data_IF_922163446879
#
_entry.id   IF_922163446879
#
_cell.length_a   1.000
_cell.length_b   1.000
_cell.length_c   1.000
_cell.angle_alpha   90.00
_cell.angle_beta   90.00
_cell.angle_gamma   90.00
#
_symmetry.space_group_name_H-M   'P 1'
#
loop_
_entity.id
_entity.type
_entity.pdbx_description
1 polymer ?
#
# COMPACT_ATOMS: atom_id res chain seq x y z
N UNK A 1 5.01 12.55 14.77
CA UNK A 1 4.73 12.97 13.28
C UNK A 1 3.59 12.46 12.73
N UNK A 2 2.99 13.22 11.52
CA UNK A 2 2.14 13.20 10.99
C UNK A 2 1.97 13.06 9.90
N UNK A 3 1.18 11.63 9.37
CA UNK A 3 1.14 11.14 8.05
C UNK A 3 0.57 12.02 6.73
N UNK A 4 -0.57 12.93 7.28
CA UNK A 4 -1.26 13.61 6.37
C UNK A 4 -0.04 15.03 5.91
N UNK A 5 0.45 15.35 6.82
CA UNK A 5 1.58 16.55 6.28
C UNK A 5 2.82 15.84 5.67
N UNK A 6 3.55 15.08 6.41
CA UNK A 6 4.75 14.44 5.57
C UNK A 6 4.53 14.14 4.53
N UNK A 7 3.14 13.50 3.45
CA UNK A 7 3.61 13.01 2.34
C UNK A 7 2.96 14.07 1.48
N UNK A 8 2.55 15.22 1.79
CA UNK A 8 2.07 16.32 1.38
C UNK A 8 3.59 16.86 -0.10
N UNK A 9 4.50 16.95 0.62
CA UNK A 9 5.60 17.72 -0.61
C UNK A 9 6.28 16.68 -1.72
N UNK A 10 5.41 15.12 -1.68
CA UNK A 10 5.80 14.25 -2.11
C UNK A 10 7.15 13.56 -1.75
N UNK A 11 8.19 13.97 -1.22
CA UNK A 11 9.53 13.50 -0.98
C UNK A 11 9.57 12.32 0.05
N UNK A 12 8.71 12.33 1.30
CA UNK A 12 8.87 10.57 1.36
C UNK A 12 7.95 9.58 0.72
N UNK A 13 7.01 10.10 -0.09
CA UNK A 13 6.27 9.16 -0.67
C UNK A 13 7.47 8.72 -1.52
N UNK A 14 8.11 9.42 -2.46
CA UNK A 14 9.45 9.04 -3.50
C UNK A 14 10.30 7.84 -2.86
N UNK A 15 10.87 8.53 -1.66
CA UNK A 15 12.34 7.81 -0.64
C UNK A 15 11.29 6.20 -0.48
N UNK A 16 10.06 6.24 -0.06
CA UNK A 16 9.60 5.19 0.20
C UNK A 16 9.54 4.28 -1.31
N UNK A 17 8.80 4.91 -2.35
CA UNK A 17 9.04 4.25 -3.59
C UNK A 17 10.42 3.56 -3.85
N UNK A 18 11.17 4.03 -3.79
CA UNK A 18 12.84 4.11 -4.40
C UNK A 18 13.01 2.87 -3.57
N UNK A 19 13.03 2.54 -2.14
CA UNK A 19 13.08 1.68 -0.94
C UNK A 19 11.97 0.38 -1.59
N UNK A 20 10.92 0.35 -2.23
CA UNK A 20 9.99 -0.32 -2.64
C UNK A 20 10.38 -0.92 -4.29
N UNK A 21 11.38 -0.54 -4.73
CA UNK A 21 10.99 -0.60 -6.25
C UNK A 21 12.93 -1.36 -5.88
N UNK A 22 13.29 -0.99 -4.99
CA UNK A 22 14.80 -1.34 -5.26
C UNK A 22 15.73 -0.88 -5.80
N UNK A 23 15.42 0.49 -6.78
CA UNK A 23 16.52 1.35 -7.45
C UNK A 23 16.38 2.99 -7.11
N UNK A 24 17.45 3.55 -7.21
CA UNK A 24 17.79 4.69 -6.76
C UNK A 24 16.20 5.93 -7.84
N UNK A 25 15.95 6.22 -7.06
CA UNK A 25 14.86 7.33 -7.96
C UNK A 25 16.19 9.18 -8.04
N UNK A 26 16.26 8.70 -9.59
CA UNK A 26 17.20 10.12 -9.95
C UNK A 26 16.84 11.41 -9.75
N UNK A 27 15.47 11.80 -9.52
CA UNK A 27 15.42 13.28 -9.23
C UNK A 27 13.99 13.99 -7.76
N UNK A 28 15.22 14.33 -7.04
CA UNK A 28 13.41 14.67 -6.14
C UNK A 28 13.88 16.32 -6.82
N UNK A 29 12.82 16.97 -6.86
CA UNK A 29 12.58 18.52 -6.83
C UNK A 29 12.99 19.40 -5.69
N UNK A 30 14.00 19.84 -5.49
CA UNK A 30 14.38 20.49 -4.47
C UNK A 30 13.95 21.53 -3.72
N UNK A 31 12.86 22.06 -4.63
CA UNK A 31 12.15 23.47 -4.48
C UNK A 31 10.60 22.91 -2.95
N UNK A 32 10.40 24.37 -2.62
CA UNK A 32 9.45 24.12 -1.49
C UNK A 32 8.14 24.81 -2.03
N UNK A 33 7.66 25.18 -3.19
CA UNK A 33 6.69 25.65 -3.59
C UNK A 33 5.86 24.18 -3.95
N UNK A 34 4.10 25.00 -3.89
CA UNK A 34 2.95 23.63 -4.82
C UNK A 34 3.18 23.05 -5.39
N UNK A 35 4.06 23.89 -6.66
CA UNK A 35 4.37 23.31 -7.74
C UNK A 35 4.99 21.85 -7.74
N UNK A 36 6.51 22.42 -6.75
CA UNK A 36 7.68 20.88 -6.43
C UNK A 36 6.87 20.26 -6.01
N UNK A 37 5.94 20.29 -4.69
CA UNK A 37 5.28 19.29 -4.41
C UNK A 37 3.98 18.47 -5.32
N UNK A 38 3.51 19.03 -6.21
CA UNK A 38 2.67 18.49 -6.90
C UNK A 38 3.63 17.95 -8.44
N UNK A 39 4.85 18.72 -8.73
CA UNK A 39 5.88 17.47 -9.73
C UNK A 39 6.49 16.07 -9.01
N UNK A 40 6.54 16.31 -7.52
CA UNK A 40 7.06 15.16 -7.08
C UNK A 40 5.88 13.97 -6.66
N UNK A 41 4.79 14.13 -6.28
CA UNK A 41 3.86 14.04 -6.20
C UNK A 41 3.13 13.42 -7.31
N UNK A 42 2.85 13.88 -8.46
CA UNK A 42 2.76 13.39 -9.66
C UNK A 42 3.88 12.02 -10.09
N UNK A 43 5.13 12.95 -10.18
CA UNK A 43 6.30 11.58 -10.77
C UNK A 43 5.72 10.26 -9.58
N UNK A 44 5.59 10.59 -8.13
CA UNK A 44 5.43 9.60 -7.00
C UNK A 44 4.30 8.14 -8.13
N UNK A 45 3.35 8.91 -8.47
CA UNK A 45 1.87 8.37 -9.09
C UNK A 45 2.42 7.52 -10.24
N UNK A 46 3.20 8.23 -10.81
CA UNK A 46 3.33 7.97 -12.29
C UNK A 46 4.30 6.29 -11.95
N UNK A 47 5.24 6.02 -10.92
CA UNK A 47 6.02 5.12 -10.88
C UNK A 47 5.31 4.48 -10.16
N UNK A 48 3.86 4.59 -9.91
CA UNK A 48 2.62 3.49 -8.75
C UNK A 48 2.14 2.61 -10.01
N UNK A 49 2.18 3.98 -11.39
CA UNK A 49 1.01 3.60 -12.05
C UNK A 49 1.80 2.24 -13.25
N UNK A 50 3.25 3.11 -13.46
CA UNK A 50 4.27 1.87 -14.04
C UNK A 50 4.28 0.53 -13.60
N UNK A 51 4.18 0.64 -12.05
CA UNK A 51 4.00 -0.59 -11.26
C UNK A 51 2.81 -1.32 -11.56
N UNK A 52 1.73 -1.38 -12.42
CA UNK A 52 0.69 -1.63 -12.21
C UNK A 52 0.23 -1.33 -10.38
N UNK A 53 -0.07 -0.46 -10.03
CA UNK A 53 -0.56 0.15 -8.80
C UNK A 53 -2.28 0.74 -9.46
N UNK A 54 -3.76 0.26 -9.41
CA UNK A 54 -4.64 1.10 -9.38
C UNK A 54 -4.79 2.31 -8.36
N UNK A 55 -4.62 3.35 -8.70
CA UNK A 55 -5.11 4.75 -8.45
C UNK A 55 -6.59 5.32 -8.39
N UNK A 56 -7.08 4.34 -8.23
CA UNK A 56 -8.49 4.76 -8.67
C UNK A 56 -9.00 6.23 -7.91
N UNK A 57 -9.25 7.69 -8.29
CA UNK A 57 -9.64 8.72 -7.86
C UNK A 57 -8.50 9.36 -6.92
N UNK A 58 -7.27 9.17 -7.34
CA UNK A 58 -6.42 9.63 -6.60
C UNK A 58 -5.32 10.59 -7.75
N UNK A 59 -5.66 11.63 -7.40
CA UNK A 59 -4.25 13.01 -8.04
C UNK A 59 -3.68 13.52 -6.64
N UNK A 60 -2.72 14.13 -7.68
CA UNK A 60 -1.71 14.60 -7.22
C UNK A 60 -2.28 16.00 -5.93
N UNK A 61 -3.46 17.09 -6.70
CA UNK A 61 -3.55 17.79 -5.92
C UNK A 61 -4.41 17.19 -4.18
N UNK A 62 -4.93 15.99 -4.34
CA UNK A 62 -5.03 15.60 -3.51
C UNK A 62 -4.37 15.18 -2.51
N UNK A 63 -2.95 14.84 -2.15
CA UNK A 63 -2.11 14.17 -1.36
C UNK A 63 -1.30 16.18 -1.14
N UNK A 64 -1.33 17.10 -2.24
CA UNK A 64 -0.61 17.85 -1.80
C UNK A 64 -1.25 19.07 -1.13
N UNK A 65 -2.36 18.80 -0.94
CA UNK A 65 -3.99 19.20 -0.19
C UNK A 65 -3.92 18.69 1.24
N UNK A 66 -3.49 17.30 1.09
CA UNK A 66 -3.69 16.54 2.40
C UNK A 66 -5.48 15.83 2.43
N UNK A 67 -5.46 15.98 1.85
CA UNK A 67 -6.77 14.81 1.30
C UNK A 67 -6.76 13.66 2.23
N UNK A 68 -7.00 13.41 3.69
CA UNK A 68 -6.73 12.24 4.76
C UNK A 68 -7.34 11.18 3.90
N UNK A 69 -8.62 11.08 3.63
CA UNK A 69 -9.04 9.76 2.57
C UNK A 69 -8.36 9.38 1.55
N UNK A 70 -7.84 10.14 0.47
CA UNK A 70 -7.42 9.91 -0.62
C UNK A 70 -5.49 9.53 -0.11
N UNK A 71 -5.13 10.03 0.99
CA UNK A 71 -3.83 9.77 1.34
C UNK A 71 -3.78 8.30 2.44
N UNK A 72 -4.77 7.89 2.56
CA UNK A 72 -5.22 6.41 3.16
C UNK A 72 -4.94 5.53 1.94
N UNK A 73 -5.74 5.86 1.22
CA UNK A 73 -6.32 5.07 0.13
C UNK A 73 -5.35 4.35 -0.87
N UNK A 74 -4.08 5.91 -1.16
CA UNK A 74 -2.54 5.44 -1.88
C UNK A 74 -2.21 4.98 -0.57
N UNK A 75 -1.96 5.02 0.67
CA UNK A 75 -1.12 4.20 1.26
C UNK A 75 -1.38 2.46 1.45
N UNK A 76 -2.62 2.61 1.02
CA UNK A 76 -3.28 1.04 1.32
C UNK A 76 -3.00 0.67 -0.54
N UNK A 77 -3.26 1.06 -1.11
CA UNK A 77 -2.78 1.11 -2.30
C UNK A 77 -1.05 0.02 -2.14
N UNK A 78 -0.25 0.96 -1.73
CA UNK A 78 1.04 0.69 -1.82
C UNK A 78 1.45 -0.66 -1.15
N UNK A 79 0.64 -0.65 -0.31
CA UNK A 79 1.15 -1.95 0.85
C UNK A 79 0.76 -2.96 0.10
N UNK A 80 -0.52 -2.61 -0.19
CA UNK A 80 -1.13 -3.96 -0.82
C UNK A 80 -0.94 -4.64 -2.31
N UNK A 81 -0.06 -3.69 -3.25
CA UNK A 81 0.87 -4.03 -3.77
C UNK A 81 1.74 -4.42 -3.80
N UNK A 82 2.94 -4.13 -2.61
CA UNK A 82 4.35 -4.20 -2.32
C UNK A 82 4.25 -5.71 -1.22
N UNK A 83 3.39 -5.91 -0.37
CA UNK A 83 3.29 -6.92 0.56
C UNK A 83 2.59 -8.04 0.39
N UNK A 84 1.13 -7.72 0.11
CA UNK A 84 0.59 -8.50 -0.09
C UNK A 84 0.21 -9.21 -1.73
N UNK A 85 0.75 -8.57 -2.99
CA UNK A 85 0.71 -9.25 -4.16
C UNK A 85 2.12 -10.17 -4.45
N UNK A 86 3.07 -9.35 -3.86
CA UNK A 86 4.36 -10.12 -3.82
C UNK A 86 4.49 -11.21 -2.75
N UNK A 87 4.60 -11.31 -1.72
CA UNK A 87 4.14 -12.38 -0.58
C UNK A 87 3.26 -13.57 -0.92
N UNK A 88 2.23 -12.90 -1.53
CA UNK A 88 1.24 -14.15 -1.55
C UNK A 88 1.53 -14.88 -3.09
N UNK A 89 2.45 -14.40 -4.08
CA UNK A 89 2.08 -14.39 -5.52
C UNK A 89 2.48 -16.36 -5.62
N UNK A 90 2.94 -16.90 -5.02
CA UNK A 90 3.21 -18.42 -5.20
C UNK A 90 1.81 -18.82 -4.11
N UNK A 91 0.98 -18.25 -3.06
CA UNK A 91 0.26 -19.14 -2.80
C UNK A 91 -1.19 -18.41 -3.53
N UNK A 92 -1.02 -17.49 -4.04
CA UNK A 92 -2.41 -17.18 -5.05
C UNK A 92 -2.14 -18.19 -6.35
N UNK A 93 -0.86 -18.50 -7.12
CA UNK A 93 -1.10 -19.18 -8.29
C UNK A 93 -1.71 -21.05 -7.49
N UNK A 94 -1.25 -20.91 -5.90
CA UNK A 94 -1.42 -22.36 -5.98
C UNK A 94 -3.39 -22.81 -5.68
N UNK A 95 -3.60 -21.11 -5.50
CA UNK A 95 -5.50 -20.98 -4.85
C UNK A 95 -6.31 -20.70 -5.91
N UNK A 96 -5.60 -20.66 -7.41
CA UNK A 96 -6.50 -19.90 -8.28
C UNK A 96 -7.37 -18.66 -7.51
N UNK A 97 -7.04 -17.93 -7.07
CA UNK A 97 -7.74 -16.88 -6.67
C UNK A 97 -6.92 -15.29 -6.64
N UNK A 98 -7.99 -14.47 -7.30
CA UNK A 98 -7.52 -12.96 -7.56
C UNK A 98 -7.29 -12.12 -6.63
N UNK A 99 -9.02 -12.19 -5.62
CA UNK A 99 -9.20 -11.41 -4.14
C UNK A 99 -7.99 -11.98 -3.02
N UNK A 100 -7.11 -11.18 -2.63
CA UNK A 100 -5.98 -11.10 -2.03
C UNK A 100 -6.60 -11.14 -0.51
N UNK A 101 -7.85 -10.53 -0.24
CA UNK A 101 -8.41 -10.81 1.41
C UNK A 101 -8.69 -12.51 1.49
N UNK A 102 -9.29 -13.25 0.37
CA UNK A 102 -9.39 -14.50 0.60
C UNK A 102 -8.66 -15.29 0.32
N UNK A 103 -7.60 -14.84 0.03
CA UNK A 103 -6.43 -15.63 -0.17
C UNK A 103 -5.17 -15.43 0.89
N UNK A 104 -5.44 -14.32 1.96
CA UNK A 104 -4.86 -14.22 3.19
C UNK A 104 -5.75 -15.00 4.11
N UNK A 105 -6.90 -15.11 4.15
CA UNK A 105 -7.80 -15.81 4.99
C UNK A 105 -7.58 -17.48 4.98
N UNK A 106 -7.51 -18.09 3.29
CA UNK A 106 -6.92 -19.34 3.31
C UNK A 106 -5.46 -19.81 3.83
N UNK A 107 -4.64 -18.48 3.27
CA UNK A 107 -3.38 -19.04 3.82
C UNK A 107 -3.54 -19.24 5.92
N UNK A 108 -4.03 -17.86 6.37
CA UNK A 108 -4.42 -17.63 7.35
C UNK A 108 -4.93 -19.20 8.11
N UNK A 109 -6.11 -19.83 8.01
CA UNK A 109 -7.00 -20.72 8.24
C UNK A 109 -5.94 -22.22 8.14
N UNK A 110 -5.05 -22.08 6.74
CA UNK A 110 -4.40 -23.34 6.53
C UNK A 110 -3.00 -23.06 7.88
N UNK A 111 -2.38 -22.77 8.31
CA UNK A 111 -1.88 -22.49 9.53
C UNK A 111 -2.29 -22.57 10.74
N UNK A 112 -3.38 -21.98 11.01
CA UNK A 112 -4.14 -22.26 11.90
C UNK A 112 -5.15 -23.47 12.49
N UNK A 113 -4.77 -24.17 11.15
CA UNK A 113 -5.79 -25.56 10.98
C UNK A 113 -5.48 -26.81 12.76
N UNK A 114 -4.50 -26.57 13.10
CA UNK A 114 -3.52 -27.57 13.87
C UNK A 114 -4.59 -26.71 15.62
N UNK A 115 -4.98 -25.44 15.79
CA UNK A 115 -5.43 -24.90 17.24
C UNK A 115 -6.85 -24.82 16.62
N UNK A 116 -8.07 -25.91 17.36
CA UNK A 116 -9.37 -25.77 17.18
C UNK A 116 -10.17 -24.82 17.71
N UNK A 117 -9.38 -24.30 18.88
CA UNK A 117 -9.96 -22.99 18.94
C UNK A 117 -9.58 -21.80 18.15
N UNK A 118 -9.41 -21.63 17.44
CA UNK A 118 -9.01 -20.51 16.49
C UNK A 118 -9.65 -20.97 15.00
N UNK A 119 -10.66 -20.10 14.83
CA UNK A 119 -11.85 -20.01 13.45
C UNK A 119 -11.17 -18.25 12.61
N UNK A 120 -10.29 -18.24 11.88
CA UNK A 120 -10.14 -17.23 11.40
C UNK A 120 -11.59 -17.18 10.20
N UNK A 121 -12.42 -16.24 10.25
CA UNK A 121 -13.19 -15.75 9.01
C UNK A 121 -13.62 -14.43 8.56
N UNK A 122 -12.74 -13.75 9.76
CA UNK A 122 -12.13 -11.83 8.86
C UNK A 122 -10.81 -11.69 8.99
N UNK A 123 -10.64 -10.24 8.86
CA UNK A 123 -9.26 -9.62 9.37
C UNK A 123 -9.76 -8.31 10.29
N UNK A 124 -11.13 -8.69 11.58
CA UNK A 124 -11.64 -7.84 12.36
C UNK A 124 -11.79 -8.61 13.35
N UNK A 125 -12.95 -9.15 13.69
CA UNK A 125 -13.63 -9.87 15.09
C UNK A 125 -12.81 -10.80 15.24
N UNK A 126 -12.50 -11.92 14.27
CA UNK A 126 -11.17 -13.31 14.14
C UNK A 126 -10.33 -12.70 15.48
N UNK A 127 -9.62 -11.54 15.18
CA UNK A 127 -8.15 -11.36 15.91
C UNK A 127 -8.49 -10.76 17.44
N UNK A 128 -10.00 -10.24 17.83
CA UNK A 128 -9.94 -9.52 18.34
C UNK A 128 -9.25 -10.24 20.03
N UNK A 129 -9.60 -11.81 20.02
CA UNK A 129 -9.28 -12.52 21.30
C UNK A 129 -7.92 -12.56 21.24
N UNK A 130 -7.10 -11.72 20.31
CA UNK A 130 -5.63 -12.24 20.06
C UNK A 130 -4.79 -13.72 19.53
N UNK A 131 -6.44 -14.65 19.65
CA UNK A 131 -5.86 -16.23 19.92
C UNK A 131 -5.39 -16.37 18.25
N UNK A 132 -5.79 -15.77 17.05
CA UNK A 132 -5.42 -15.87 15.97
C UNK A 132 -3.86 -15.38 15.23
#
# INVERSE_FOLDING_TARGET
>A
EDLFLDLCDGRRLLELLEGLTGHPLVRLEKGFTRVHSLNNVNRALQILQKNNVDLVNIGAADIVDGNHKLILGLIWSIILHWQVKDVMKDVMAGLQQTNSEKILLSWVRQNTRRYPEVDVVNFSGSWNDGMA
#
